data_IF_161500812399
#
_entry.id   IF_161500812399
#
_cell.length_a   1.000
_cell.length_b   1.000
_cell.length_c   1.000
_cell.angle_alpha   90.00
_cell.angle_beta   90.00
_cell.angle_gamma   90.00
#
_symmetry.space_group_name_H-M   'P 1'
#
loop_
_entity.id
_entity.type
_entity.pdbx_description
1 polymer ?
#
# COMPACT_ATOMS: atom_id res chain seq x y z
N UNK A 1 14.12 9.23 58.85
CA UNK A 1 13.60 7.58 58.04
C UNK A 1 13.10 8.25 56.89
N UNK A 2 11.75 8.53 57.52
CA UNK A 2 10.43 8.49 56.21
C UNK A 2 10.62 9.24 55.24
N UNK A 3 11.38 10.58 55.44
CA UNK A 3 11.51 11.91 54.00
C UNK A 3 12.41 11.42 53.59
N UNK A 4 13.34 10.36 54.01
CA UNK A 4 14.50 9.96 53.05
C UNK A 4 14.14 9.01 52.03
N UNK A 5 13.70 7.95 52.35
CA UNK A 5 12.96 6.65 51.74
C UNK A 5 11.42 7.58 50.81
N UNK A 6 10.65 8.58 51.03
CA UNK A 6 9.88 9.27 50.17
C UNK A 6 10.79 9.55 48.96
N UNK A 7 11.83 10.45 49.18
CA UNK A 7 12.84 11.16 47.75
C UNK A 7 12.87 9.71 47.01
N UNK A 8 13.83 9.02 47.81
CA UNK A 8 14.60 8.03 46.97
C UNK A 8 13.43 7.23 46.30
N UNK A 9 12.23 6.89 46.05
CA UNK A 9 11.20 6.41 45.99
C UNK A 9 10.65 7.05 44.81
N UNK A 10 10.16 8.14 44.89
CA UNK A 10 9.97 9.40 43.82
C UNK A 10 10.92 9.18 43.03
N UNK A 11 12.50 9.27 43.07
CA UNK A 11 13.43 9.34 42.31
C UNK A 11 13.53 7.77 41.07
N UNK A 12 13.15 6.69 42.07
CA UNK A 12 13.01 5.66 41.45
C UNK A 12 11.82 5.73 40.35
N UNK A 13 11.14 5.91 40.85
CA UNK A 13 9.65 6.10 40.00
C UNK A 13 9.79 6.83 38.58
N UNK A 14 10.49 7.93 39.06
CA UNK A 14 10.91 8.66 37.84
C UNK A 14 12.12 8.13 36.67
N UNK A 15 12.95 7.91 37.68
CA UNK A 15 14.03 6.87 36.68
C UNK A 15 13.36 5.69 35.69
N UNK A 16 12.17 4.76 36.66
CA UNK A 16 11.92 3.85 35.79
C UNK A 16 11.29 4.04 35.02
N UNK A 17 10.73 5.13 34.78
CA UNK A 17 9.55 5.74 34.37
C UNK A 17 10.04 6.45 33.11
N UNK A 18 11.05 6.81 33.07
CA UNK A 18 11.93 7.33 32.35
C UNK A 18 12.65 6.69 31.36
N UNK A 19 13.23 5.26 31.82
CA UNK A 19 13.64 3.80 31.01
C UNK A 19 12.61 2.92 30.34
N UNK A 20 11.19 3.10 30.81
CA UNK A 20 10.30 2.49 30.10
C UNK A 20 9.52 2.84 29.10
N UNK A 21 9.17 4.54 28.54
CA UNK A 21 8.82 5.23 27.87
C UNK A 21 9.07 5.06 26.57
N UNK A 22 10.72 5.45 26.73
CA UNK A 22 11.49 5.08 25.26
C UNK A 22 11.37 3.27 24.64
N UNK A 23 10.81 2.24 25.75
CA UNK A 23 10.85 1.04 25.14
C UNK A 23 9.56 0.45 24.48
N UNK A 24 8.49 1.49 25.18
CA UNK A 24 7.19 1.27 24.84
C UNK A 24 7.48 2.05 23.06
N UNK A 25 7.81 3.01 22.89
CA UNK A 25 8.03 3.65 22.09
C UNK A 25 8.44 3.10 20.81
N UNK A 26 9.59 2.06 21.07
CA UNK A 26 9.85 1.50 19.90
C UNK A 26 9.02 0.13 19.66
N UNK A 27 8.39 -0.52 20.72
CA UNK A 27 7.29 -1.46 20.99
C UNK A 27 6.55 -1.27 19.71
N UNK A 28 5.50 0.39 20.00
CA UNK A 28 4.74 1.13 19.03
C UNK A 28 5.24 1.21 17.73
N UNK A 29 6.42 1.56 17.50
CA UNK A 29 6.88 2.23 16.00
C UNK A 29 7.39 0.71 15.41
N UNK A 30 7.25 -0.89 16.14
CA UNK A 30 7.38 -1.32 15.25
C UNK A 30 6.40 -2.13 14.90
N UNK A 31 5.73 -2.31 15.64
CA UNK A 31 4.06 -2.71 15.27
C UNK A 31 3.15 -1.82 14.33
N UNK A 32 3.25 -0.32 14.45
CA UNK A 32 3.10 0.50 13.33
C UNK A 32 3.91 0.15 11.58
N UNK A 33 4.64 -0.18 12.05
CA UNK A 33 5.76 -0.79 10.62
C UNK A 33 5.37 -1.79 9.98
N UNK A 34 4.87 -2.72 11.13
CA UNK A 34 4.43 -4.60 10.84
C UNK A 34 3.02 -4.27 10.31
N UNK A 35 2.37 -3.02 9.94
CA UNK A 35 1.06 -3.11 9.77
C UNK A 35 1.02 -1.92 8.72
N UNK A 36 1.97 -1.59 8.12
CA UNK A 36 2.62 -0.65 7.25
C UNK A 36 2.28 0.67 7.39
N UNK A 37 1.90 1.38 8.59
CA UNK A 37 1.64 2.46 8.60
C UNK A 37 3.41 3.24 9.17
N UNK A 38 3.06 4.77 8.80
CA UNK A 38 4.36 5.13 9.33
C UNK A 38 4.24 5.59 10.78
N UNK A 39 5.11 5.53 11.29
CA UNK A 39 5.28 5.68 12.79
C UNK A 39 6.09 7.48 12.84
N UNK A 40 5.53 8.49 12.23
CA UNK A 40 6.24 9.69 12.02
C UNK A 40 7.17 10.11 13.13
N UNK A 41 8.14 10.70 13.18
CA UNK A 41 9.28 10.88 14.35
C UNK A 41 9.42 9.84 15.57
N UNK A 42 9.54 8.94 14.88
CA UNK A 42 10.25 7.78 16.20
C UNK A 42 12.20 8.14 16.02
N UNK A 43 12.18 8.42 17.32
CA UNK A 43 14.17 8.65 17.57
C UNK A 43 14.48 8.26 18.28
N UNK A 44 15.92 7.17 18.70
CA UNK A 44 16.15 6.72 19.33
C UNK A 44 16.23 7.56 20.58
N UNK A 45 15.55 7.41 21.89
CA UNK A 45 15.96 7.89 23.28
C UNK A 45 16.22 6.82 24.58
N UNK A 46 16.04 7.31 25.19
CA UNK A 46 16.44 6.41 26.72
C UNK A 46 18.02 6.24 26.74
N UNK A 47 17.98 4.46 27.87
CA UNK A 47 19.41 3.89 28.19
C UNK A 47 19.82 3.62 27.21
N UNK A 48 21.24 3.49 27.26
CA UNK A 48 22.31 3.71 25.93
C UNK A 48 21.90 2.18 24.65
N UNK A 49 20.86 0.76 25.92
CA UNK A 49 20.68 -0.16 25.31
C UNK A 49 19.57 -0.05 24.42
N UNK A 50 18.95 0.35 25.16
CA UNK A 50 17.57 1.25 24.22
C UNK A 50 17.71 1.48 22.79
N UNK A 51 18.90 2.79 22.82
CA UNK A 51 19.08 3.58 21.90
C UNK A 51 19.56 2.99 20.82
N UNK A 52 20.35 1.91 21.11
CA UNK A 52 21.26 0.38 20.35
C UNK A 52 20.57 0.00 19.31
N UNK A 53 18.98 -0.46 20.15
CA UNK A 53 17.87 -1.44 19.55
C UNK A 53 16.60 -0.43 18.46
N UNK A 54 16.88 0.58 19.23
CA UNK A 54 16.22 1.77 18.11
C UNK A 54 16.85 2.23 16.80
N UNK A 55 18.39 2.44 17.31
CA UNK A 55 18.94 2.44 15.82
C UNK A 55 19.06 1.23 14.90
N UNK A 56 19.32 0.05 15.76
CA UNK A 56 19.13 -1.18 14.73
C UNK A 56 18.06 -1.40 13.76
N UNK A 57 16.52 -1.05 14.98
CA UNK A 57 15.69 -0.77 14.05
C UNK A 57 15.47 -0.02 12.82
N UNK A 58 15.61 1.35 13.07
CA UNK A 58 15.61 2.11 11.89
C UNK A 58 16.50 1.79 10.84
N UNK A 59 17.65 1.25 10.96
CA UNK A 59 18.63 0.68 9.86
C UNK A 59 17.66 -0.49 9.19
N UNK A 60 17.46 -1.94 10.13
CA UNK A 60 16.27 -2.85 9.09
C UNK A 60 15.13 -2.08 8.61
N UNK A 61 14.56 -1.35 9.02
CA UNK A 61 13.46 -0.89 8.32
C UNK A 61 13.82 -0.34 7.26
N UNK A 62 15.01 0.54 7.11
CA UNK A 62 15.54 1.56 5.59
C UNK A 62 15.99 0.64 5.31
N UNK A 63 16.23 -0.79 5.51
CA UNK A 63 16.75 -1.64 4.58
C UNK A 63 16.05 -2.67 4.05
N UNK A 64 14.70 -2.95 4.86
CA UNK A 64 13.67 -3.49 4.04
C UNK A 64 12.77 -2.85 2.91
N UNK A 65 12.35 -1.25 3.61
CA UNK A 65 11.52 -0.37 2.21
C UNK A 65 12.88 -0.66 1.24
N UNK A 66 13.76 -0.33 1.20
CA UNK A 66 15.12 -0.60 0.39
C UNK A 66 14.52 -1.95 -1.10
N UNK A 67 14.71 -2.93 0.20
CA UNK A 67 14.51 -4.19 -0.85
C UNK A 67 12.99 -4.53 -1.61
N UNK A 68 11.98 -3.42 -0.73
CA UNK A 68 10.65 -3.49 -1.37
C UNK A 68 10.90 -2.56 -2.97
N UNK A 69 11.60 -1.28 -2.70
CA UNK A 69 11.45 -0.54 -3.63
C UNK A 69 12.26 -1.17 -4.85
N UNK A 70 13.16 -1.91 -4.63
CA UNK A 70 14.07 -2.74 -5.46
C UNK A 70 13.60 -3.73 -6.56
N UNK A 71 12.60 -4.20 -5.27
CA UNK A 71 11.93 -5.45 -6.22
C UNK A 71 10.65 -5.40 -7.15
N UNK A 72 10.29 -3.88 -6.95
CA UNK A 72 9.38 -2.87 -7.26
C UNK A 72 9.84 -2.65 -8.83
N UNK A 73 11.11 -1.90 -8.17
CA UNK A 73 11.89 -1.61 -9.76
C UNK A 73 11.62 -2.34 -10.43
N UNK A 74 12.67 -3.48 -10.39
CA UNK A 74 13.04 -4.40 -11.15
C UNK A 74 11.66 -4.87 -12.04
N UNK A 75 10.24 -5.11 -11.26
CA UNK A 75 9.44 -5.63 -11.83
C UNK A 75 8.54 -4.40 -12.68
N UNK A 76 8.54 -3.08 -12.90
CA UNK A 76 8.69 -2.08 -13.44
C UNK A 76 9.39 -2.62 -14.68
N UNK A 77 10.78 -2.62 -14.73
CA UNK A 77 11.67 -3.24 -16.01
C UNK A 77 11.02 -4.08 -16.95
N UNK A 78 10.72 -5.47 -15.77
CA UNK A 78 10.41 -5.94 -17.05
C UNK A 78 9.21 -6.20 -17.53
N UNK A 79 8.12 -5.47 -17.03
CA UNK A 79 6.81 -4.90 -17.79
C UNK A 79 6.95 -3.85 -18.67
N UNK A 80 8.12 -3.37 -18.66
CA UNK A 80 7.83 -2.33 -19.75
C UNK A 80 8.15 -2.66 -21.18
N UNK A 81 9.18 -4.51 -20.51
CA UNK A 81 9.46 -4.99 -21.92
C UNK A 81 8.27 -6.12 -22.23
N UNK A 82 7.54 -6.37 -21.48
CA UNK A 82 6.06 -7.19 -21.51
C UNK A 82 5.55 -6.57 -22.63
N UNK A 83 4.91 -5.20 -21.95
CA UNK A 83 3.94 -4.55 -22.67
C UNK A 83 4.98 -4.53 -24.11
N UNK A 84 6.17 -4.16 -24.81
CA UNK A 84 6.62 -3.90 -25.76
C UNK A 84 6.66 -5.34 -26.93
N UNK A 85 6.39 -6.36 -26.32
CA UNK A 85 5.97 -7.41 -27.06
C UNK A 85 4.67 -7.33 -26.96
N UNK A 86 4.10 -7.39 -26.21
CA UNK A 86 2.41 -7.68 -26.42
C UNK A 86 1.45 -6.88 -27.87
N UNK A 87 2.19 -5.47 -27.41
CA UNK A 87 2.02 -4.22 -28.60
C UNK A 87 2.74 -4.63 -29.86
N UNK A 88 2.97 -5.26 -30.12
CA UNK A 88 4.12 -6.28 -31.04
C UNK A 88 3.05 -7.44 -31.59
N UNK A 89 2.92 -7.87 -31.15
CA UNK A 89 1.65 -9.07 -31.29
C UNK A 89 0.67 -8.95 -31.41
N UNK A 90 -0.16 -7.65 -30.90
CA UNK A 90 -0.89 -6.80 -31.41
C UNK A 90 -0.80 -6.33 -32.98
N UNK A 91 -0.05 -5.43 -33.19
CA UNK A 91 -0.01 -5.15 -34.40
C UNK A 91 0.27 -6.03 -35.52
N UNK A 92 1.34 -7.49 -34.95
CA UNK A 92 1.45 -8.49 -36.16
C UNK A 92 -0.22 -9.07 -36.37
N UNK A 93 -0.71 -9.51 -34.85
CA UNK A 93 -2.41 -10.20 -35.29
C UNK A 93 -3.60 -9.07 -36.25
N UNK A 94 -3.18 -7.63 -36.29
CA UNK A 94 -3.71 -6.51 -37.11
C UNK A 94 -3.60 -6.77 -38.36
N UNK A 95 -2.26 -7.29 -38.61
CA UNK A 95 -1.57 -7.60 -39.97
C UNK A 95 -2.09 -8.56 -40.63
N UNK A 96 -2.66 -9.70 -40.29
CA UNK A 96 -2.37 -11.03 -40.58
C UNK A 96 -3.77 -11.25 -41.22
N UNK A 97 -4.95 -10.09 -41.00
CA UNK A 97 -6.44 -10.34 -41.58
C UNK A 97 -7.56 -11.08 -40.38
N UNK A 98 -8.43 -11.13 -41.30
CA UNK A 98 -9.73 -12.03 -40.14
C UNK A 98 -10.10 -13.07 -40.42
N UNK A 99 -10.20 -13.42 -38.90
CA UNK A 99 -10.74 -15.27 -38.83
C UNK A 99 -11.16 -15.38 -37.49
N UNK A 100 -11.80 -16.33 -37.17
CA UNK A 100 -12.08 -16.86 -35.86
C UNK A 100 -10.77 -17.50 -34.86
N UNK A 101 -9.84 -18.33 -35.74
CA UNK A 101 -8.63 -18.21 -34.63
C UNK A 101 -7.46 -16.87 -34.59
N UNK A 102 -7.90 -16.08 -35.35
CA UNK A 102 -6.61 -14.90 -35.14
C UNK A 102 -7.78 -13.94 -33.79
N UNK A 103 -8.93 -14.25 -34.01
CA UNK A 103 -9.55 -13.25 -32.64
C UNK A 103 -9.88 -13.90 -31.92
N UNK A 104 -9.67 -14.91 -31.77
CA UNK A 104 -9.34 -15.95 -30.45
C UNK A 104 -7.88 -15.40 -29.65
N UNK A 105 -6.94 -15.41 -30.89
CA UNK A 105 -5.63 -15.08 -30.52
C UNK A 105 -5.56 -13.34 -30.17
N UNK A 106 -6.40 -12.63 -30.50
CA UNK A 106 -6.32 -11.20 -30.00
C UNK A 106 -6.79 -11.03 -28.95
N UNK A 107 -8.13 -11.81 -28.15
CA UNK A 107 -8.52 -11.56 -27.14
C UNK A 107 -7.64 -12.68 -26.55
N UNK A 108 -6.84 -13.57 -26.45
CA UNK A 108 -5.57 -14.14 -25.55
C UNK A 108 -4.29 -13.22 -25.03
N UNK A 109 -4.16 -12.18 -26.31
CA UNK A 109 -3.11 -11.20 -25.69
C UNK A 109 -3.45 -10.20 -25.64
N UNK A 110 -4.74 -9.82 -25.32
CA UNK A 110 -5.86 -8.32 -24.49
C UNK A 110 -5.49 -8.83 -23.11
N UNK A 111 -6.00 -10.07 -23.33
CA UNK A 111 -6.15 -10.99 -21.52
C UNK A 111 -4.39 -11.09 -20.80
N UNK A 112 -3.95 -11.63 -21.79
CA UNK A 112 -2.47 -11.53 -21.41
C UNK A 112 -1.93 -10.00 -20.79
N UNK A 113 -2.53 -8.86 -22.07
CA UNK A 113 -2.26 -7.64 -21.59
C UNK A 113 -2.66 -7.49 -20.00
N UNK A 114 -4.39 -7.75 -19.61
CA UNK A 114 -4.73 -7.13 -18.89
C UNK A 114 -4.49 -7.74 -17.56
N UNK A 115 -4.13 -8.58 -17.51
CA UNK A 115 -3.11 -9.89 -16.60
C UNK A 115 -1.70 -9.11 -16.39
N UNK A 116 -1.14 -8.56 -17.14
CA UNK A 116 0.49 -8.27 -16.76
C UNK A 116 -0.25 -6.78 -16.13
N UNK A 117 -1.16 -6.25 -16.63
CA UNK A 117 -1.72 -4.68 -15.68
C UNK A 117 -2.07 -4.63 -14.31
N UNK A 118 -2.99 -5.97 -13.81
CA UNK A 118 -2.90 -6.17 -12.89
C UNK A 118 -1.85 -6.32 -11.78
N UNK A 119 -1.19 -7.44 -12.50
CA UNK A 119 -0.32 -7.68 -11.40
C UNK A 119 1.24 -6.70 -11.70
N UNK A 120 1.10 -5.81 -12.40
CA UNK A 120 1.97 -4.66 -12.00
C UNK A 120 1.48 -3.67 -10.97
N UNK A 121 0.11 -3.60 -11.18
CA UNK A 121 -0.85 -3.11 -10.48
C UNK A 121 -0.79 -3.56 -8.52
N UNK A 122 -0.61 -4.84 -8.70
CA UNK A 122 -0.39 -5.26 -7.41
C UNK A 122 1.03 -5.04 -6.93
N UNK A 123 2.27 -5.59 -7.98
CA UNK A 123 3.39 -5.41 -7.36
C UNK A 123 4.09 -4.58 -7.14
N UNK A 124 3.65 -2.82 -7.84
CA UNK A 124 3.85 -2.08 -7.51
C UNK A 124 3.80 -1.50 -6.23
N UNK A 125 2.54 -2.26 -5.55
CA UNK A 125 1.97 -1.92 -4.47
C UNK A 125 1.52 -0.69 -4.39
N UNK A 126 1.37 -0.22 -2.97
CA UNK A 126 0.74 1.15 -2.95
C UNK A 126 2.45 2.26 -2.00
N UNK A 127 3.28 1.94 -2.85
CA UNK A 127 4.45 1.94 -2.72
C UNK A 127 4.83 3.91 -2.47
N UNK A 128 3.94 4.86 -2.54
CA UNK A 128 3.93 6.50 -2.07
C UNK A 128 2.42 6.74 -1.65
N UNK A 129 1.58 6.22 -2.16
CA UNK A 129 0.26 6.85 -1.37
C UNK A 129 0.21 7.28 -0.19
N UNK A 130 -0.29 8.45 0.32
CA UNK A 130 0.24 8.53 1.77
C UNK A 130 -1.78 8.35 2.10
N UNK A 131 -2.05 8.03 3.11
CA UNK A 131 -3.25 8.42 3.61
C UNK A 131 -3.52 9.27 4.09
N UNK A 132 -5.42 9.79 3.27
CA UNK A 132 -5.50 11.05 3.45
C UNK A 132 -7.01 10.95 3.61
N UNK A 133 -7.58 12.13 4.54
CA UNK A 133 -9.21 12.73 4.32
C UNK A 133 -10.25 12.27 3.42
N UNK A 134 -10.79 11.44 2.75
CA UNK A 134 -11.58 10.94 1.66
C UNK A 134 -13.13 11.17 2.08
N UNK A 135 -13.59 11.97 1.30
CA UNK A 135 -14.80 11.80 0.78
C UNK A 135 -15.43 10.77 0.54
N UNK A 136 -15.67 9.70 0.98
CA UNK A 136 -15.87 7.77 0.10
C UNK A 136 -17.28 8.38 -0.30
N UNK A 137 -18.83 9.31 0.03
CA UNK A 137 -19.38 9.51 -0.60
C UNK A 137 -19.47 9.44 -2.15
N UNK A 138 -18.18 10.41 -2.42
CA UNK A 138 -18.12 11.18 -3.76
C UNK A 138 -17.10 9.99 -4.39
N UNK A 139 -16.34 9.62 -3.72
CA UNK A 139 -15.43 8.85 -4.37
C UNK A 139 -16.18 7.48 -4.91
N UNK A 140 -17.38 7.30 -4.33
CA UNK A 140 -18.25 6.08 -4.63
C UNK A 140 -19.02 6.10 -6.04
N UNK A 141 -19.79 7.62 -5.51
CA UNK A 141 -20.32 7.86 -7.01
C UNK A 141 -19.60 8.35 -8.30
N UNK A 142 -18.18 8.56 -8.19
CA UNK A 142 -16.97 8.72 -9.39
C UNK A 142 -17.25 7.08 -10.04
N UNK A 143 -16.51 6.06 -9.05
CA UNK A 143 -16.58 4.50 -9.43
C UNK A 143 -17.88 4.10 -10.13
N UNK A 144 -19.03 4.58 -9.79
CA UNK A 144 -20.33 4.18 -10.54
C UNK A 144 -20.12 5.21 -11.47
N UNK A 145 -20.41 6.04 -11.80
CA UNK A 145 -20.04 6.93 -13.03
C UNK A 145 -19.18 6.32 -14.11
N UNK A 146 -17.65 5.79 -13.65
CA UNK A 146 -17.19 4.79 -14.40
C UNK A 146 -17.70 3.87 -14.85
N UNK A 147 -18.17 2.47 -13.63
CA UNK A 147 -19.17 1.60 -14.24
C UNK A 147 -19.70 1.70 -15.15
N UNK A 148 -20.50 2.74 -15.16
CA UNK A 148 -22.00 2.97 -15.98
C UNK A 148 -21.34 3.19 -17.84
N UNK A 149 -20.00 3.96 -17.80
CA UNK A 149 -19.73 4.58 -18.92
C UNK A 149 -18.89 2.75 -19.45
N UNK A 150 -18.62 2.09 -18.87
CA UNK A 150 -18.56 0.73 -19.60
C UNK A 150 -19.31 0.09 -19.59
N UNK A 151 -20.64 0.43 -19.48
CA UNK A 151 -21.69 -0.14 -19.88
C UNK A 151 -22.56 -1.16 -19.15
N UNK A 152 -22.02 -1.24 -17.87
CA UNK A 152 -22.57 -1.60 -16.58
C UNK A 152 -23.51 -1.07 -15.78
N UNK A 153 -24.33 -1.66 -15.22
CA UNK A 153 -25.47 -0.99 -13.89
C UNK A 153 -25.13 -1.21 -12.75
N UNK A 154 -24.90 -0.32 -12.24
CA UNK A 154 -24.15 0.30 -10.37
C UNK A 154 -25.33 1.03 -9.93
N UNK A 155 -25.11 0.70 -8.41
CA UNK A 155 -26.03 1.32 -7.45
C UNK A 155 -25.02 1.58 -6.61
N UNK A 156 -25.33 2.90 -5.72
CA UNK A 156 -24.14 3.14 -4.97
C UNK A 156 -25.27 3.56 -3.54
N UNK A 157 -25.20 3.15 -2.57
CA UNK A 157 -25.70 3.20 -1.15
C UNK A 157 -24.63 3.40 -0.34
N UNK A 158 -23.79 3.98 0.25
CA UNK A 158 -22.79 4.55 1.22
C UNK A 158 -24.17 5.02 3.09
N UNK A 159 -23.10 4.02 3.39
CA UNK A 159 -23.43 4.54 5.08
C UNK A 159 -22.39 4.48 6.43
N UNK A 160 -22.36 5.61 7.19
CA UNK A 160 -21.09 5.82 7.73
C UNK A 160 -20.09 7.21 8.10
N UNK A 161 -19.58 7.60 8.53
CA UNK A 161 -18.66 9.12 8.29
C UNK A 161 -18.14 9.35 6.64
N UNK A 162 -18.78 10.71 6.63
CA UNK A 162 -18.55 11.27 5.20
C UNK A 162 -17.22 10.99 4.60
N UNK A 163 -16.48 11.25 5.74
CA UNK A 163 -14.96 11.67 5.37
C UNK A 163 -14.28 10.26 6.48
N UNK A 164 -13.80 9.59 5.27
CA UNK A 164 -12.47 8.37 5.79
C UNK A 164 -11.07 8.57 5.52
N UNK A 165 -10.30 8.12 6.68
CA UNK A 165 -8.73 8.23 6.45
C UNK A 165 -8.68 6.77 5.42
N UNK A 166 -8.06 7.16 3.99
CA UNK A 166 -7.77 5.89 3.34
C UNK A 166 -6.71 6.30 1.94
N UNK A 167 -6.26 5.78 1.35
CA UNK A 167 -5.32 6.03 0.45
C UNK A 167 -6.15 5.81 -1.20
N UNK A 168 -6.69 6.96 -1.34
CA UNK A 168 -8.07 7.39 -2.35
C UNK A 168 -7.74 6.40 -3.68
N UNK A 169 -6.60 6.31 -4.40
CA UNK A 169 -6.46 5.81 -5.34
C UNK A 169 -6.09 4.41 -5.58
N UNK A 170 -5.48 3.78 -4.51
CA UNK A 170 -5.17 2.38 -4.37
C UNK A 170 -6.59 1.90 -3.51
N UNK A 171 -7.43 2.62 -2.66
CA UNK A 171 -8.78 2.33 -2.33
C UNK A 171 -9.91 2.05 -3.71
N UNK A 172 -9.83 2.97 -4.75
CA UNK A 172 -10.72 3.38 -6.12
C UNK A 172 -10.28 1.98 -6.96
N UNK A 173 -8.79 1.49 -6.66
CA UNK A 173 -8.50 0.80 -7.58
C UNK A 173 -9.23 -0.89 -7.02
N UNK A 174 -9.32 -0.87 -5.76
CA UNK A 174 -9.82 -2.14 -4.97
C UNK A 174 -11.01 -2.44 -5.41
N UNK A 175 -11.59 -1.62 -4.97
CA UNK A 175 -13.19 -0.70 -5.92
C UNK A 175 -13.49 -1.48 -6.94
N UNK A 176 -12.87 -1.42 -7.86
CA UNK A 176 -12.95 -1.13 -9.75
C UNK A 176 -12.72 -2.52 -10.01
N UNK A 177 -11.75 -2.95 -9.11
CA UNK A 177 -11.51 -4.54 -9.95
C UNK A 177 -12.73 -5.59 -8.73
N UNK A 178 -13.40 -4.70 -8.02
CA UNK A 178 -14.72 -6.09 -7.35
C UNK A 178 -15.57 -5.30 -8.58
N UNK A 179 -16.13 -4.15 -8.66
CA UNK A 179 -17.06 -4.27 -9.84
C UNK A 179 -17.12 -4.56 -10.94
N UNK A 180 -15.68 -4.62 -11.48
CA UNK A 180 -15.27 -5.18 -12.85
C UNK A 180 -15.40 -6.88 -12.79
N UNK A 181 -15.52 -7.83 -11.64
CA UNK A 181 -15.42 -8.95 -11.79
C UNK A 181 -16.83 -9.31 -11.29
N UNK A 182 -17.66 -8.25 -10.67
CA UNK A 182 -19.11 -8.39 -10.45
C UNK A 182 -20.35 -8.19 -11.48
N UNK A 183 -19.35 -7.96 -12.21
CA UNK A 183 -20.16 -7.51 -13.74
C UNK A 183 -19.24 -8.30 -15.38
N UNK A 184 -18.51 -9.26 -14.70
CA UNK A 184 -17.98 -10.67 -15.78
C UNK A 184 -19.00 -11.54 -15.20
#
# INVERSE_FOLDING_TARGET
MLGTSTILLIVAVLFLRNQIKPILRLADAAESFGKGREAPNFRPRGAREVRRAAQAFIEMKARVERSIEQRTAMLAGVSHDLRTILTRFKLELALIGEGPEIDAMRKDVDEMSMMLEDYLAFARGDSGEVAQPTDMAMALEELRSDAERHGHTATVAFHGLPVVTVKPASFKRCLANLVSNAAR
#
